data_IF_250612141246
#
_entry.id   IF_250612141246
#
_cell.length_a   1.000
_cell.length_b   1.000
_cell.length_c   1.000
_cell.angle_alpha   90.00
_cell.angle_beta   90.00
_cell.angle_gamma   90.00
#
_symmetry.space_group_name_H-M   'P 1'
#
loop_
_entity.id
_entity.type
_entity.pdbx_description
1 polymer ?
#
# COMPACT_ATOMS: atom_id res chain seq x y z
N UNK A 1 -3.03 -19.54 -32.64
CA UNK A 1 -2.78 -19.38 -31.17
C UNK A 1 -3.81 -17.91 -31.62
N UNK A 2 -4.92 -17.52 -30.51
CA UNK A 2 -5.62 -16.45 -30.94
C UNK A 2 -4.40 -15.17 -30.61
N UNK A 3 -4.73 -14.22 -31.07
CA UNK A 3 -3.63 -12.85 -30.57
C UNK A 3 -4.81 -12.04 -30.12
N UNK A 4 -4.14 -11.00 -29.24
CA UNK A 4 -4.90 -10.14 -28.68
C UNK A 4 -4.03 -8.63 -29.06
N UNK A 5 -4.70 -7.47 -29.51
CA UNK A 5 -4.16 -6.39 -29.28
C UNK A 5 -4.70 -5.30 -28.60
N UNK A 6 -3.89 -4.68 -27.66
CA UNK A 6 -4.03 -4.01 -26.80
C UNK A 6 -3.33 -2.58 -26.86
N UNK A 7 -3.90 -1.44 -26.99
CA UNK A 7 -3.29 -0.25 -26.99
C UNK A 7 -2.87 0.11 -25.63
N UNK A 8 -1.64 0.21 -25.81
CA UNK A 8 -0.98 1.09 -24.42
C UNK A 8 -0.52 2.63 -24.36
N UNK A 9 -0.53 3.29 -23.87
CA UNK A 9 0.51 4.49 -24.47
C UNK A 9 1.90 4.34 -24.32
N UNK A 10 2.57 5.46 -24.87
CA UNK A 10 4.11 4.88 -25.18
C UNK A 10 4.90 4.69 -23.26
N UNK A 11 4.57 6.05 -22.66
CA UNK A 11 5.26 5.52 -21.25
C UNK A 11 4.83 3.89 -20.26
N UNK A 12 4.00 3.87 -20.44
CA UNK A 12 3.67 2.47 -20.03
C UNK A 12 4.44 1.28 -20.52
N UNK A 13 3.75 1.50 -22.44
CA UNK A 13 4.62 0.47 -22.96
C UNK A 13 6.44 0.24 -22.62
N UNK A 14 7.32 1.73 -22.54
CA UNK A 14 8.49 1.77 -21.88
C UNK A 14 9.19 0.95 -20.95
N UNK A 15 8.27 1.19 -19.62
CA UNK A 15 7.77 0.82 -18.04
C UNK A 15 7.95 -0.77 -18.00
N UNK A 16 7.16 -1.13 -19.13
CA UNK A 16 6.67 -2.76 -19.47
C UNK A 16 8.01 -3.18 -20.21
N UNK A 17 8.52 -2.66 -20.81
CA UNK A 17 9.61 -2.99 -21.73
C UNK A 17 10.88 -3.08 -21.02
N UNK A 18 11.51 -2.14 -20.03
CA UNK A 18 12.20 -2.12 -18.95
C UNK A 18 12.39 -3.15 -17.99
N UNK A 19 10.82 -3.25 -17.14
CA UNK A 19 10.80 -4.23 -16.55
C UNK A 19 10.96 -5.81 -16.57
N UNK A 20 10.39 -5.97 -18.41
CA UNK A 20 10.80 -6.97 -18.58
C UNK A 20 12.12 -7.76 -19.18
N UNK A 21 12.97 -7.13 -19.57
CA UNK A 21 14.38 -6.81 -19.79
C UNK A 21 15.05 -7.18 -18.18
N UNK A 22 14.52 -5.93 -17.29
CA UNK A 22 15.26 -6.40 -15.94
C UNK A 22 14.86 -7.65 -15.11
N UNK A 23 13.67 -8.74 -15.74
CA UNK A 23 13.54 -9.90 -15.43
C UNK A 23 14.44 -11.00 -16.18
N UNK A 24 14.73 -10.71 -17.36
CA UNK A 24 15.21 -11.38 -18.47
C UNK A 24 14.10 -12.23 -19.40
N UNK A 25 12.57 -11.46 -19.03
CA UNK A 25 11.51 -11.49 -20.01
C UNK A 25 11.41 -10.81 -21.79
N UNK A 26 10.49 -11.07 -22.29
CA UNK A 26 9.73 -10.77 -23.02
C UNK A 26 8.38 -9.57 -22.32
N UNK A 27 8.30 -8.95 -23.14
CA UNK A 27 6.76 -8.17 -22.59
C UNK A 27 5.84 -9.08 -22.33
N UNK A 28 5.59 -10.08 -23.67
CA UNK A 28 4.81 -10.58 -23.58
C UNK A 28 4.46 -12.16 -22.63
N UNK A 29 5.45 -12.51 -21.98
CA UNK A 29 5.89 -12.80 -21.28
C UNK A 29 5.83 -12.30 -20.04
N UNK A 30 6.00 -11.14 -19.64
CA UNK A 30 5.74 -10.40 -18.16
C UNK A 30 4.14 -10.51 -18.26
N UNK A 31 3.44 -10.05 -19.03
CA UNK A 31 2.09 -9.96 -19.03
C UNK A 31 0.87 -10.77 -18.99
N UNK A 32 1.18 -11.88 -19.73
CA UNK A 32 0.86 -13.04 -19.87
C UNK A 32 -0.20 -13.66 -18.71
N UNK A 33 0.33 -13.67 -17.50
CA UNK A 33 0.44 -14.12 -16.26
C UNK A 33 -1.43 -13.33 -15.81
N UNK A 34 -0.99 -12.06 -15.90
CA UNK A 34 -2.03 -11.14 -15.51
C UNK A 34 -3.15 -11.47 -16.29
N UNK A 35 -3.28 -11.67 -17.56
CA UNK A 35 -4.27 -11.93 -18.62
C UNK A 35 -4.69 -13.78 -18.39
N UNK A 36 -4.40 -14.23 -18.02
CA UNK A 36 -4.59 -15.76 -17.61
C UNK A 36 -5.38 -15.28 -15.64
N UNK A 37 -4.82 -15.19 -15.39
CA UNK A 37 -5.54 -14.40 -13.96
C UNK A 37 -6.91 -13.81 -13.97
N UNK A 38 -7.28 -12.77 -14.91
CA UNK A 38 -8.33 -11.87 -15.37
C UNK A 38 -9.35 -12.95 -16.16
N UNK A 39 -8.53 -14.02 -16.59
CA UNK A 39 -9.67 -14.88 -17.52
C UNK A 39 -10.29 -15.84 -16.61
N UNK A 40 -9.79 -15.74 -15.44
CA UNK A 40 -10.18 -17.11 -14.57
C UNK A 40 -11.55 -16.47 -13.83
N UNK A 41 -12.63 -16.71 -13.72
CA UNK A 41 -13.73 -16.39 -12.90
C UNK A 41 -13.73 -16.71 -11.09
N UNK A 42 -12.62 -17.33 -10.90
CA UNK A 42 -12.36 -17.48 -9.50
C UNK A 42 -10.54 -16.31 -9.58
N UNK A 43 -10.29 -15.87 -10.25
CA UNK A 43 -8.74 -15.54 -10.45
C UNK A 43 -9.11 -14.22 -9.29
N UNK A 44 -8.43 -14.43 -8.51
CA UNK A 44 -8.30 -13.05 -7.64
C UNK A 44 -7.88 -11.79 -8.22
N UNK A 45 -9.25 -11.03 -8.36
CA UNK A 45 -9.13 -9.58 -8.67
C UNK A 45 -7.87 -9.13 -8.29
N UNK A 46 -6.83 -8.35 -8.55
CA UNK A 46 -5.42 -8.34 -8.07
C UNK A 46 -5.33 -7.28 -7.02
N UNK A 47 -6.76 -6.72 -6.57
CA UNK A 47 -6.95 -5.99 -5.34
C UNK A 47 -7.31 -7.26 -4.24
N UNK A 48 -8.06 -8.07 -4.33
CA UNK A 48 -8.25 -9.11 -3.65
C UNK A 48 -7.49 -10.09 -2.39
N UNK A 49 -6.63 -10.36 -3.07
CA UNK A 49 -5.23 -10.80 -2.36
C UNK A 49 -4.85 -9.95 -1.42
N UNK A 50 -4.59 -8.70 -1.92
CA UNK A 50 -3.71 -7.73 -1.20
C UNK A 50 -4.81 -7.45 0.15
N UNK A 51 -6.23 -7.21 -0.18
CA UNK A 51 -6.95 -7.11 1.18
C UNK A 51 -7.42 -8.21 1.82
N UNK A 52 -6.73 -9.25 1.35
CA UNK A 52 -6.89 -10.19 2.37
C UNK A 52 -5.47 -10.27 3.22
N UNK A 53 -4.58 -10.45 2.53
CA UNK A 53 -2.86 -9.97 2.69
C UNK A 53 -2.89 -8.83 4.29
N UNK A 54 -3.34 -7.57 3.82
CA UNK A 54 -3.74 -6.53 4.62
C UNK A 54 -4.78 -6.59 5.80
N UNK A 55 -6.32 -7.34 5.52
CA UNK A 55 -6.93 -8.10 6.63
C UNK A 55 -6.22 -8.42 7.85
N UNK A 56 -5.64 -9.57 7.53
CA UNK A 56 -4.83 -10.69 7.95
C UNK A 56 -3.66 -10.02 8.66
N UNK A 57 -3.12 -8.88 8.51
CA UNK A 57 -2.12 -8.37 8.74
C UNK A 57 -2.52 -7.66 9.80
N UNK A 58 -3.89 -6.85 9.54
CA UNK A 58 -4.29 -5.64 10.51
C UNK A 58 -4.59 -6.80 11.83
N UNK A 59 -5.41 -7.55 12.07
CA UNK A 59 -5.68 -8.68 12.45
C UNK A 59 -4.92 -9.02 14.05
N UNK A 60 -3.54 -9.85 13.04
CA UNK A 60 -2.34 -9.76 14.27
C UNK A 60 -1.79 -8.70 14.74
N UNK A 61 -2.31 -7.68 14.02
CA UNK A 61 -1.42 -6.59 14.82
C UNK A 61 -2.13 -5.94 16.04
N UNK A 62 -3.32 -6.20 15.78
CA UNK A 62 -4.46 -5.80 16.61
C UNK A 62 -4.72 -6.62 17.57
N UNK A 63 -4.49 -7.80 17.75
CA UNK A 63 -4.56 -9.04 19.06
C UNK A 63 -3.01 -8.67 19.60
N UNK A 64 -1.71 -8.27 19.07
CA UNK A 64 -0.38 -8.26 19.60
C UNK A 64 -0.65 -7.12 20.39
N UNK A 65 -1.11 -5.89 19.73
CA UNK A 65 -1.07 -4.41 20.32
C UNK A 65 -1.81 -4.64 21.81
N UNK A 66 -2.90 -5.09 21.47
CA UNK A 66 -4.15 -5.71 22.69
C UNK A 66 -3.49 -6.21 23.85
N UNK A 67 -2.26 -7.34 23.21
CA UNK A 67 -1.84 -8.24 24.14
C UNK A 67 -0.61 -7.46 25.07
N UNK A 68 0.39 -6.69 24.26
CA UNK A 68 1.59 -5.71 24.92
C UNK A 68 1.02 -4.38 25.50
N UNK A 69 -0.18 -3.75 24.91
CA UNK A 69 -0.44 -2.81 25.84
C UNK A 69 -1.25 -3.35 27.43
N UNK A 70 -1.35 -4.46 27.28
CA UNK A 70 -1.79 -4.97 28.73
C UNK A 70 -0.67 -5.80 30.02
N UNK A 71 0.32 -6.51 28.67
CA UNK A 71 1.34 -6.93 29.46
C UNK A 71 2.93 -5.81 29.89
N UNK A 72 2.97 -5.00 28.44
CA UNK A 72 3.95 -4.25 28.73
C UNK A 72 3.90 -2.34 28.01
N UNK A 73 2.89 -1.84 28.38
CA UNK A 73 2.37 -0.47 28.11
C UNK A 73 3.39 0.29 27.23
N UNK A 74 4.46 0.15 28.38
CA UNK A 74 5.74 1.24 28.09
C UNK A 74 6.56 0.78 26.84
N UNK A 75 7.28 -0.76 26.36
CA UNK A 75 7.24 -1.26 25.36
C UNK A 75 6.45 -0.95 23.92
N UNK A 76 5.16 -1.54 24.62
CA UNK A 76 4.41 -0.80 22.96
C UNK A 76 4.42 0.73 22.74
N UNK A 77 4.25 1.57 23.95
CA UNK A 77 4.59 2.96 23.21
C UNK A 77 5.72 3.21 22.33
N UNK A 78 7.18 2.46 22.92
CA UNK A 78 8.43 3.01 22.11
C UNK A 78 7.84 2.37 20.80
N UNK A 79 7.09 0.79 20.84
CA UNK A 79 7.40 0.60 19.52
C UNK A 79 6.40 0.52 18.68
N UNK A 80 5.56 1.79 18.83
CA UNK A 80 4.60 2.36 18.27
C UNK A 80 5.14 3.40 17.34
N UNK A 81 6.27 4.38 18.24
CA UNK A 81 6.78 5.42 18.07
C UNK A 81 8.11 4.79 17.21
N UNK A 82 8.92 4.15 17.33
CA UNK A 82 9.72 3.33 16.14
C UNK A 82 9.19 3.29 14.81
N UNK A 83 7.98 2.44 15.13
CA UNK A 83 7.14 1.95 13.71
C UNK A 83 6.94 3.31 13.04
N UNK A 84 6.12 4.08 13.71
CA UNK A 84 5.49 5.99 13.29
C UNK A 84 6.89 6.44 12.13
N UNK A 85 7.98 6.29 13.21
CA UNK A 85 9.59 6.98 12.59
C UNK A 85 9.43 6.43 10.77
N UNK A 86 9.44 5.14 10.93
CA UNK A 86 9.86 3.82 10.08
C UNK A 86 8.97 4.59 8.75
N UNK A 87 7.60 4.32 8.68
CA UNK A 87 6.92 4.43 8.31
C UNK A 87 6.59 6.30 7.48
N UNK A 88 6.91 6.96 8.19
CA UNK A 88 7.13 8.45 8.05
C UNK A 88 8.29 8.59 7.18
N UNK A 89 9.21 8.02 7.08
CA UNK A 89 10.80 7.79 6.37
C UNK A 89 10.07 7.18 5.26
N UNK A 90 9.15 6.39 4.94
CA UNK A 90 9.15 5.91 3.50
C UNK A 90 8.05 6.61 3.23
N UNK A 91 7.75 7.43 3.26
CA UNK A 91 6.65 8.46 3.34
C UNK A 91 4.78 7.54 2.76
N UNK A 92 5.11 6.59 3.73
CA UNK A 92 3.41 5.64 3.91
C UNK A 92 2.53 6.20 5.21
N UNK A 93 2.94 7.41 5.58
CA UNK A 93 2.75 8.11 7.21
C UNK A 93 2.36 9.48 6.53
N UNK A 94 1.32 10.48 6.27
CA UNK A 94 0.85 11.60 6.64
C UNK A 94 1.02 12.49 7.37
N UNK A 95 1.48 13.44 8.26
CA UNK A 95 1.36 13.59 9.50
C UNK A 95 -0.31 14.36 9.62
N UNK A 96 -1.24 14.68 8.77
CA UNK A 96 -2.38 14.73 8.30
C UNK A 96 -3.43 13.56 8.92
N UNK A 97 -2.88 13.02 8.05
CA UNK A 97 -3.35 10.94 8.50
C UNK A 97 -3.12 10.59 9.59
N UNK A 98 -2.52 10.87 10.65
CA UNK A 98 -2.12 10.18 11.96
C UNK A 98 -3.30 10.08 12.89
N UNK A 99 -3.96 9.30 13.05
CA UNK A 99 -5.21 9.58 13.64
C UNK A 99 -4.88 9.89 15.43
N UNK A 100 -3.17 9.78 16.08
CA UNK A 100 -2.77 9.94 17.43
C UNK A 100 -1.96 11.15 17.22
N UNK A 101 -1.99 11.62 16.44
CA UNK A 101 -1.53 13.23 15.78
C UNK A 101 -2.71 14.19 16.65
N UNK A 102 -3.06 14.76 17.78
CA UNK A 102 -4.19 15.61 18.09
C UNK A 102 -4.22 16.46 17.23
N UNK A 103 -5.80 17.11 17.01
CA UNK A 103 -6.10 17.77 15.64
C UNK A 103 -4.75 19.02 15.40
N UNK A 104 -4.13 18.79 14.57
CA UNK A 104 -3.46 19.94 14.05
C UNK A 104 -3.56 21.37 14.23
N UNK A 105 -3.19 22.31 15.42
CA UNK A 105 -3.69 23.62 15.87
C UNK A 105 -4.04 24.85 14.58
N UNK A 106 -5.34 24.91 14.43
CA UNK A 106 -5.36 25.76 13.01
C UNK A 106 -5.04 26.55 13.78
N UNK A 107 -4.23 27.09 12.44
CA UNK A 107 -3.53 28.53 12.89
C UNK A 107 -3.97 29.61 12.93
N UNK A 108 -4.37 30.47 14.34
CA UNK A 108 -5.06 31.24 14.43
C UNK A 108 -4.53 32.41 13.68
N UNK A 109 -5.40 32.66 12.36
CA UNK A 109 -5.37 34.15 11.41
C UNK A 109 -6.09 34.01 10.50
N UNK A 110 -7.63 33.91 10.92
CA UNK A 110 -8.18 34.51 9.45
C UNK A 110 -8.94 35.83 10.28
N UNK A 111 -8.68 36.87 10.81
CA UNK A 111 -9.46 37.95 10.75
C UNK A 111 -10.29 38.31 10.06
N UNK A 112 -11.93 37.95 10.33
CA UNK A 112 -13.15 38.39 9.78
C UNK A 112 -13.13 39.69 10.15
N UNK A 113 -12.41 40.29 8.78
CA UNK A 113 -12.85 41.82 8.58
C UNK A 113 -13.94 42.16 7.97
N UNK A 114 -14.59 43.20 7.76
CA UNK A 114 -16.08 43.31 8.17
C UNK A 114 -16.89 43.14 7.78
#
# INVERSE_FOLDING_TARGET
MPRISIRVDDELHDRLRVRARAAGLTTSELVRPVLEDIAWPGGRYVYTANDEILTIAIQILALLAQDLTTRSPADYARGLEAARGLLRNRGLLAAENDPLQGPAARPSGEARRP
#
